data_IF_773694993848
#
_entry.id   IF_773694993848
#
_cell.length_a   1.000
_cell.length_b   1.000
_cell.length_c   1.000
_cell.angle_alpha   90.00
_cell.angle_beta   90.00
_cell.angle_gamma   90.00
#
_symmetry.space_group_name_H-M   'P 1'
#
loop_
_entity.id
_entity.type
_entity.pdbx_description
1 polymer ?
#
# COMPACT_ATOMS: atom_id res chain seq x y z
N UNK A 1 -16.30 -8.85 4.36
CA UNK A 1 -14.79 -9.02 3.47
C UNK A 1 -14.14 -10.55 4.32
N UNK A 2 -14.52 -11.50 3.11
CA UNK A 2 -14.21 -13.08 3.85
C UNK A 2 -12.95 -13.65 3.91
N UNK A 3 -12.01 -12.57 3.56
CA UNK A 3 -10.49 -13.30 3.31
C UNK A 3 -9.75 -14.07 4.63
N UNK A 4 -9.66 -14.95 4.38
CA UNK A 4 -8.52 -15.57 5.67
C UNK A 4 -7.21 -15.45 6.40
N UNK A 5 -7.30 -14.09 5.50
CA UNK A 5 -5.79 -13.79 6.01
C UNK A 5 -5.43 -12.72 5.47
N UNK A 6 -4.28 -11.56 5.45
CA UNK A 6 -4.46 -10.14 4.50
C UNK A 6 -2.67 -10.00 4.93
N UNK A 7 -1.98 -9.50 3.61
CA UNK A 7 -0.84 -9.37 3.50
C UNK A 7 -0.68 -7.88 3.50
N UNK A 8 -0.01 -7.24 4.09
CA UNK A 8 0.12 -5.42 4.13
C UNK A 8 1.62 -5.31 3.84
N UNK A 9 1.09 -4.20 3.02
CA UNK A 9 2.67 -3.49 2.25
C UNK A 9 2.92 -3.15 0.82
N UNK A 10 3.94 -2.91 0.18
CA UNK A 10 5.19 -3.19 1.14
C UNK A 10 5.75 -1.87 1.85
N UNK A 11 6.13 -2.10 2.92
CA UNK A 11 6.59 -1.18 4.05
C UNK A 11 8.23 -1.08 4.09
N UNK A 12 8.61 0.23 3.90
CA UNK A 12 10.03 1.02 4.33
C UNK A 12 10.54 0.84 5.98
N UNK A 13 11.91 1.17 5.97
CA UNK A 13 12.32 1.78 7.35
C UNK A 13 11.79 3.21 7.47
N UNK A 14 11.84 4.06 6.60
CA UNK A 14 11.53 4.69 6.45
C UNK A 14 10.42 5.73 6.10
N UNK A 15 9.75 6.57 6.13
CA UNK A 15 8.31 6.90 5.46
C UNK A 15 9.12 7.58 3.83
N UNK A 16 7.86 6.94 3.61
CA UNK A 16 8.57 7.69 2.10
C UNK A 16 6.93 8.25 1.48
N UNK A 17 6.33 9.86 0.23
CA UNK A 17 5.96 10.23 -0.06
C UNK A 17 5.78 9.15 -1.35
N UNK A 18 6.60 8.69 -2.18
CA UNK A 18 6.55 7.50 -3.53
C UNK A 18 6.78 9.08 -4.63
N UNK A 19 5.90 8.90 -5.70
CA UNK A 19 6.50 9.34 -7.12
C UNK A 19 4.47 10.23 -6.98
N UNK A 20 5.70 11.48 -7.73
CA UNK A 20 4.45 12.40 -7.95
C UNK A 20 2.93 12.14 -8.95
N UNK A 21 1.53 12.31 -8.32
CA UNK A 21 0.68 12.20 -8.82
C UNK A 21 0.35 12.52 -10.28
N UNK A 22 -0.58 12.13 -11.12
CA UNK A 22 -1.34 10.68 -11.53
C UNK A 22 0.01 9.68 -11.33
N UNK A 23 -0.26 8.41 -10.74
CA UNK A 23 0.85 7.32 -10.43
C UNK A 23 -0.22 5.96 -10.64
N UNK A 24 -1.44 5.44 -10.92
CA UNK A 24 -2.12 4.36 -11.19
C UNK A 24 -2.87 4.86 -12.16
N UNK A 25 -3.33 4.03 -12.73
CA UNK A 25 -3.51 4.17 -14.39
C UNK A 25 -4.43 2.83 -14.60
N UNK A 26 -5.89 3.01 -15.07
CA UNK A 26 -6.71 1.89 -15.59
C UNK A 26 -7.07 1.57 -16.93
N UNK A 27 -7.15 0.62 -16.99
CA UNK A 27 -6.62 0.12 -18.63
C UNK A 27 -8.13 -0.94 -18.95
N UNK A 28 -9.13 -0.18 -18.74
CA UNK A 28 -10.59 -1.16 -18.68
C UNK A 28 -10.90 -2.08 -19.77
N UNK A 29 -10.62 -1.58 -21.03
CA UNK A 29 -10.76 -3.14 -22.01
C UNK A 29 -9.88 -3.93 -21.76
N UNK A 30 -8.93 -3.56 -20.98
CA UNK A 30 -8.03 -4.83 -20.80
C UNK A 30 -7.93 -5.44 -19.72
N UNK A 31 -8.61 -5.14 -19.00
CA UNK A 31 -9.19 -5.53 -17.69
C UNK A 31 -7.67 -5.02 -16.21
N UNK A 32 -7.10 -4.42 -16.75
CA UNK A 32 -5.67 -3.65 -16.41
C UNK A 32 -5.19 -2.84 -15.39
N UNK A 33 -4.55 -3.03 -15.14
CA UNK A 33 -4.15 -1.52 -13.74
C UNK A 33 -2.65 -1.35 -14.47
N UNK A 34 -1.76 -0.25 -14.60
CA UNK A 34 -0.37 0.18 -14.72
C UNK A 34 -0.08 1.06 -13.47
N UNK A 35 0.56 0.68 -12.87
CA UNK A 35 0.93 1.68 -10.95
C UNK A 35 2.52 1.88 -11.34
N UNK A 36 3.25 3.17 -10.83
CA UNK A 36 4.37 3.16 -10.67
C UNK A 36 4.21 4.10 -9.35
N UNK A 37 3.73 3.69 -8.23
CA UNK A 37 3.13 4.30 -6.73
C UNK A 37 4.82 4.60 -6.15
N UNK A 38 5.65 3.81 -5.84
CA UNK A 38 7.04 4.39 -5.73
C UNK A 38 7.45 4.07 -4.26
N UNK A 39 6.93 2.90 -3.66
CA UNK A 39 6.64 2.14 -2.28
C UNK A 39 5.91 3.48 -1.42
N UNK A 40 5.28 4.47 -1.50
CA UNK A 40 4.37 5.65 -0.80
C UNK A 40 3.96 4.84 0.36
N UNK A 41 4.53 4.97 1.70
CA UNK A 41 4.20 4.57 3.23
C UNK A 41 4.58 5.51 4.49
N UNK A 42 4.14 5.31 5.10
CA UNK A 42 4.45 5.97 6.46
C UNK A 42 5.50 5.41 7.47
N UNK A 43 6.54 4.59 6.89
CA UNK A 43 7.26 3.52 7.99
C UNK A 43 6.69 2.29 8.48
N UNK A 44 8.03 1.93 9.05
CA UNK A 44 7.67 0.45 9.68
C UNK A 44 6.93 0.91 11.23
N UNK A 45 7.55 1.46 11.73
CA UNK A 45 6.89 2.12 13.14
C UNK A 45 5.88 2.31 12.77
N UNK A 46 5.05 3.55 12.40
CA UNK A 46 3.72 3.44 11.79
C UNK A 46 2.74 2.57 11.49
N UNK A 47 3.33 1.32 10.98
CA UNK A 47 2.58 0.25 10.68
C UNK A 47 2.75 -0.62 11.89
N UNK A 48 3.58 -0.72 12.71
CA UNK A 48 3.84 -1.95 13.97
C UNK A 48 2.21 -1.11 14.89
N UNK A 49 2.46 0.57 15.32
CA UNK A 49 1.30 1.11 15.79
C UNK A 49 0.02 1.05 15.21
N UNK A 50 -0.39 0.55 14.14
CA UNK A 50 -1.52 0.15 13.55
C UNK A 50 -1.68 -1.34 13.67
N UNK A 51 -1.18 -1.98 13.29
CA UNK A 51 -1.14 -3.56 13.60
C UNK A 51 -1.77 -3.98 15.52
N UNK A 52 -0.62 -2.90 15.95
CA UNK A 52 -1.06 -3.29 17.73
C UNK A 52 -2.92 -2.63 17.95
N UNK A 53 -2.90 -1.71 16.84
CA UNK A 53 -4.54 -1.44 17.42
C UNK A 53 -5.40 -2.41 17.14
N UNK A 54 -5.25 -3.47 15.38
CA UNK A 54 -6.24 -4.27 14.96
C UNK A 54 -6.65 -5.23 15.46
N UNK A 55 -8.04 -4.89 15.49
CA UNK A 55 -8.85 -6.21 16.47
C UNK A 55 -8.34 -7.42 15.73
N UNK A 56 -7.26 -8.04 15.58
CA UNK A 56 -7.11 -9.66 15.47
C UNK A 56 -7.60 -10.28 17.09
#
# INVERSE_FOLDING_TARGET
MGFGSIEIGTVTPRPQPGNDKPRLFRLVDAEGLINRMGFNNLGVDNLIENVKKSPL
#
